data_IF_515464931381
#
_entry.id   IF_515464931381
#
_cell.length_a   1.000
_cell.length_b   1.000
_cell.length_c   1.000
_cell.angle_alpha   90.00
_cell.angle_beta   90.00
_cell.angle_gamma   90.00
#
_symmetry.space_group_name_H-M   'P 1'
#
loop_
_entity.id
_entity.type
_entity.pdbx_description
1 polymer ?
#
# COMPACT_ATOMS: atom_id res chain seq x y z
N UNK A 1 1.82 -42.50 -9.69
CA UNK A 1 0.65 -42.81 -9.17
C UNK A 1 0.95 -44.21 -8.18
N UNK A 2 0.39 -43.45 -6.90
CA UNK A 2 0.66 -45.26 -5.90
C UNK A 2 -1.04 -44.83 -5.23
N UNK A 3 -1.08 -46.39 -5.30
CA UNK A 3 -2.27 -47.07 -5.08
C UNK A 3 -1.39 -47.50 -3.21
N UNK A 4 -2.20 -47.16 -2.33
CA UNK A 4 -2.01 -48.06 -0.37
C UNK A 4 -3.87 -48.55 -1.03
N UNK A 5 -3.95 -49.73 -1.31
CA UNK A 5 -4.95 -50.87 -1.07
C UNK A 5 -4.78 -51.44 0.24
N UNK A 6 -5.54 -51.30 1.61
CA UNK A 6 -5.58 -52.35 2.01
C UNK A 6 -5.64 -53.41 1.77
N UNK A 7 -5.28 -54.63 2.44
CA UNK A 7 -4.55 -55.77 1.79
C UNK A 7 -5.49 -57.26 1.83
N UNK A 8 -6.96 -56.53 2.16
CA UNK A 8 -8.12 -57.61 2.71
C UNK A 8 -9.25 -57.14 1.57
N UNK A 9 -9.44 -56.18 0.98
CA UNK A 9 -10.30 -56.17 -0.05
C UNK A 9 -10.17 -56.62 -1.44
N UNK A 10 -10.56 -57.83 -2.10
CA UNK A 10 -10.20 -58.16 -3.44
C UNK A 10 -11.68 -58.24 -4.17
N UNK A 11 -12.64 -57.46 -4.05
CA UNK A 11 -13.63 -57.47 -4.78
C UNK A 11 -14.63 -55.96 -4.58
N UNK A 12 -13.94 -54.81 -5.11
CA UNK A 12 -15.03 -54.00 -5.15
C UNK A 12 -14.65 -53.50 -6.79
N UNK A 13 -15.22 -53.34 -7.27
CA UNK A 13 -15.53 -52.47 -8.33
C UNK A 13 -16.04 -51.08 -8.18
N UNK A 14 -14.75 -50.47 -7.26
CA UNK A 14 -15.41 -49.23 -6.81
C UNK A 14 -14.74 -48.25 -8.28
N UNK A 15 -15.53 -46.93 -8.18
CA UNK A 15 -15.28 -46.03 -9.34
C UNK A 15 -14.10 -45.34 -8.51
N UNK A 16 -13.29 -45.17 -9.85
CA UNK A 16 -12.02 -44.67 -9.37
C UNK A 16 -11.92 -43.13 -9.02
N UNK A 17 -12.20 -42.79 -7.48
CA UNK A 17 -11.96 -41.30 -7.44
C UNK A 17 -10.45 -40.82 -7.16
N UNK A 18 -10.22 -40.23 -7.75
CA UNK A 18 -8.95 -39.19 -8.07
C UNK A 18 -8.61 -39.22 -6.56
N UNK A 19 -7.61 -39.08 -5.62
CA UNK A 19 -8.04 -38.77 -4.02
C UNK A 19 -7.35 -36.97 -4.25
N UNK A 20 -8.27 -35.99 -3.76
CA UNK A 20 -7.91 -34.45 -3.94
C UNK A 20 -6.69 -34.29 -3.59
N UNK A 21 -6.06 -33.35 -4.28
CA UNK A 21 -4.55 -33.19 -4.08
C UNK A 21 -4.20 -32.36 -2.73
N UNK A 22 -3.01 -32.73 -2.11
CA UNK A 22 -2.36 -32.15 -1.17
C UNK A 22 -2.27 -30.64 -1.02
N UNK A 23 -2.59 -30.10 0.43
CA UNK A 23 -2.41 -28.76 0.53
C UNK A 23 -1.03 -28.42 -0.11
N UNK A 24 0.02 -28.84 -0.10
CA UNK A 24 1.19 -28.81 -0.23
C UNK A 24 1.03 -28.66 -1.94
N UNK A 25 0.27 -29.52 -2.26
CA UNK A 25 0.24 -29.27 -4.09
C UNK A 25 -0.51 -28.15 -4.38
N UNK A 26 -1.75 -27.74 -3.37
CA UNK A 26 -2.53 -26.73 -3.68
C UNK A 26 -1.44 -25.54 -3.79
N UNK A 27 -0.72 -25.41 -2.48
CA UNK A 27 -0.07 -24.23 -2.52
C UNK A 27 1.01 -24.18 -3.26
N UNK A 28 1.77 -24.69 -3.69
CA UNK A 28 2.75 -24.53 -5.15
C UNK A 28 2.11 -24.62 -6.33
N UNK A 29 0.28 -24.88 -7.07
CA UNK A 29 -0.02 -24.52 -7.49
C UNK A 29 0.02 -22.78 -7.43
N UNK A 30 -0.59 -22.53 -6.70
CA UNK A 30 -0.93 -21.27 -6.30
C UNK A 30 0.49 -20.35 -6.35
N UNK A 31 0.88 -20.66 -5.87
CA UNK A 31 2.68 -20.23 -6.19
C UNK A 31 2.99 -20.19 -7.59
N UNK A 32 2.83 -21.18 -8.60
CA UNK A 32 3.07 -21.08 -9.47
C UNK A 32 2.06 -20.31 -10.81
N UNK A 33 0.94 -19.88 -10.59
CA UNK A 33 -0.11 -18.79 -10.80
C UNK A 33 0.15 -18.07 -10.66
N UNK A 34 0.60 -17.07 -9.21
CA UNK A 34 1.02 -15.88 -8.93
C UNK A 34 2.41 -15.61 -9.90
N UNK A 35 3.43 -16.55 -9.55
CA UNK A 35 4.72 -16.82 -10.87
C UNK A 35 4.41 -16.07 -12.63
N UNK A 36 3.42 -17.00 -12.68
CA UNK A 36 2.54 -16.10 -13.96
C UNK A 36 2.42 -14.96 -14.16
N UNK A 37 1.17 -14.83 -12.77
CA UNK A 37 0.89 -13.27 -12.91
C UNK A 37 2.03 -12.18 -13.05
N UNK A 38 3.21 -12.39 -12.39
CA UNK A 38 4.12 -11.62 -12.28
C UNK A 38 4.71 -11.58 -13.87
N UNK A 39 5.01 -12.43 -14.37
CA UNK A 39 5.61 -12.40 -15.90
C UNK A 39 4.68 -11.91 -16.68
N UNK A 40 3.37 -12.28 -16.75
CA UNK A 40 2.36 -11.26 -17.18
C UNK A 40 2.52 -9.27 -17.01
N UNK A 41 2.85 -9.04 -15.57
CA UNK A 41 2.71 -7.52 -15.25
C UNK A 41 4.64 -7.05 -16.12
N UNK A 42 5.32 -7.62 -15.80
CA UNK A 42 6.65 -7.23 -16.17
C UNK A 42 6.68 -7.30 -18.24
N UNK A 43 5.76 -7.84 -18.40
CA UNK A 43 5.13 -8.15 -20.17
C UNK A 43 4.37 -6.76 -20.14
N UNK A 44 3.70 -5.95 -19.40
CA UNK A 44 3.01 -4.85 -19.51
C UNK A 44 1.58 -5.31 -19.70
N UNK A 45 1.09 -6.73 -19.37
CA UNK A 45 -0.31 -6.75 -20.10
C UNK A 45 -0.57 -7.25 -18.69
N UNK A 46 -1.31 -6.43 -18.63
CA UNK A 46 -1.84 -5.75 -17.15
C UNK A 46 -3.51 -6.52 -17.03
N UNK A 47 -3.89 -6.93 -18.21
CA UNK A 47 -5.68 -7.42 -18.28
C UNK A 47 -5.14 -8.80 -17.67
N UNK A 48 -4.17 -9.79 -18.03
CA UNK A 48 -3.92 -11.18 -17.81
C UNK A 48 -3.66 -10.98 -16.32
N UNK A 49 -2.83 -10.15 -16.18
CA UNK A 49 -1.85 -9.98 -15.13
C UNK A 49 -2.80 -9.60 -13.79
N UNK A 50 -3.67 -9.38 -13.90
CA UNK A 50 -5.13 -9.21 -13.06
C UNK A 50 -5.75 -9.87 -12.94
N UNK A 51 -6.33 -10.32 -14.10
CA UNK A 51 -6.87 -11.97 -13.63
C UNK A 51 -6.29 -13.32 -13.10
N UNK A 52 -4.78 -13.20 -13.32
CA UNK A 52 -4.40 -14.05 -12.31
C UNK A 52 -3.94 -13.93 -10.97
N UNK A 53 -3.67 -12.64 -10.41
CA UNK A 53 -3.72 -12.33 -9.20
C UNK A 53 -4.57 -12.42 -8.14
N UNK A 54 -5.93 -12.09 -8.89
CA UNK A 54 -7.07 -12.59 -8.85
C UNK A 54 -7.37 -13.61 -8.11
N UNK A 55 -7.25 -14.67 -9.39
CA UNK A 55 -7.37 -16.30 -8.98
C UNK A 55 -6.87 -16.66 -8.05
N UNK A 56 -5.46 -16.18 -7.39
CA UNK A 56 -4.59 -16.24 -6.57
C UNK A 56 -5.70 -16.06 -5.09
N UNK A 57 -6.08 -14.81 -5.32
CA UNK A 57 -6.72 -14.40 -4.01
C UNK A 57 -8.24 -14.69 -3.66
N UNK A 58 -9.18 -15.41 -4.82
CA UNK A 58 -10.45 -16.06 -4.49
C UNK A 58 -9.86 -17.74 -4.61
N UNK A 59 -8.74 -17.85 -4.39
CA UNK A 59 -8.96 -19.41 -4.05
C UNK A 59 -8.93 -19.34 -2.36
N UNK A 60 -9.90 -20.59 -2.38
CA UNK A 60 -10.38 -20.51 -0.70
C UNK A 60 -8.98 -20.92 0.26
N UNK A 61 -8.23 -21.81 0.00
CA UNK A 61 -7.07 -21.52 0.62
C UNK A 61 -6.16 -20.41 1.46
N UNK A 62 -6.44 -19.44 0.56
CA UNK A 62 -5.70 -17.92 0.56
C UNK A 62 -7.22 -17.27 1.17
N UNK A 63 -7.94 -17.42 0.66
CA UNK A 63 -8.95 -16.23 1.72
C UNK A 63 -9.44 -16.68 2.87
N UNK A 64 -9.78 -18.41 2.82
CA UNK A 64 -9.31 -18.87 4.77
C UNK A 64 -8.23 -18.45 5.77
N UNK A 65 -7.06 -18.36 4.71
CA UNK A 65 -5.95 -17.83 5.86
C UNK A 65 -6.31 -16.92 6.75
N UNK A 66 -6.20 -17.35 8.01
CA UNK A 66 -6.36 -15.93 8.94
C UNK A 66 -5.09 -15.50 9.26
N UNK A 67 -4.98 -14.22 10.04
CA UNK A 67 -4.25 -13.22 10.35
C UNK A 67 -3.44 -14.09 12.22
N UNK A 68 -4.40 -15.06 12.85
CA UNK A 68 -4.21 -14.81 13.96
C UNK A 68 -4.41 -16.63 13.48
N UNK A 69 -2.71 -17.45 13.67
CA UNK A 69 -2.51 -18.48 13.88
C UNK A 69 -1.37 -19.34 13.16
N UNK A 70 -0.68 -20.30 13.27
CA UNK A 70 0.18 -21.31 13.15
C UNK A 70 1.45 -20.95 12.04
N UNK A 71 2.48 -21.36 12.13
CA UNK A 71 3.99 -21.42 11.14
C UNK A 71 3.30 -21.81 9.70
N UNK A 72 2.32 -22.99 9.44
CA UNK A 72 2.34 -23.29 8.13
C UNK A 72 1.34 -22.09 7.35
N UNK A 73 0.47 -21.44 7.82
CA UNK A 73 -0.30 -20.01 7.46
C UNK A 73 0.71 -18.99 7.15
N UNK A 74 1.88 -18.67 7.48
CA UNK A 74 2.44 -17.65 7.38
C UNK A 74 3.31 -16.97 5.61
N UNK A 75 3.22 -19.11 5.35
CA UNK A 75 3.74 -18.82 3.70
C UNK A 75 2.60 -18.33 2.61
N UNK A 76 1.22 -18.61 2.80
CA UNK A 76 -0.11 -18.30 2.19
C UNK A 76 -0.58 -16.98 2.73
N UNK A 77 -0.80 -16.39 4.17
CA UNK A 77 -0.58 -15.11 4.22
C UNK A 77 0.81 -14.36 3.60
N UNK A 78 2.12 -14.38 3.10
CA UNK A 78 3.33 -13.70 2.52
C UNK A 78 2.47 -13.63 1.02
N UNK A 79 2.02 -14.87 0.65
CA UNK A 79 1.23 -14.96 -0.71
C UNK A 79 0.53 -14.12 -1.15
N UNK A 80 -0.59 -14.47 -0.05
CA UNK A 80 -1.96 -13.13 -0.29
C UNK A 80 -0.99 -11.53 0.24
N UNK A 81 -0.58 -10.89 0.68
CA UNK A 81 -0.08 -10.55 0.80
C UNK A 81 1.11 -9.87 -0.74
N UNK A 82 1.90 -10.36 -1.13
CA UNK A 82 2.76 -10.06 -2.33
C UNK A 82 1.45 -10.50 -3.29
N UNK A 83 0.39 -11.20 -3.55
CA UNK A 83 -0.76 -10.85 -4.67
C UNK A 83 -1.04 -9.14 -4.80
N UNK A 84 -1.64 -8.99 -3.22
CA UNK A 84 -2.47 -8.11 -3.26
C UNK A 84 -1.35 -6.98 -3.72
N UNK A 85 -0.09 -6.33 -3.07
CA UNK A 85 0.80 -5.61 -3.55
C UNK A 85 0.83 -5.44 -5.18
N UNK A 86 0.72 -6.87 -5.59
CA UNK A 86 1.05 -6.91 -7.17
C UNK A 86 -0.10 -6.50 -7.80
N UNK A 87 -1.27 -6.64 -7.21
CA UNK A 87 -2.63 -6.59 -7.73
C UNK A 87 -2.77 -4.71 -7.65
N UNK A 88 -2.49 -4.46 -6.85
CA UNK A 88 -2.64 -2.66 -6.36
C UNK A 88 -1.98 -2.15 -7.42
N UNK A 89 -0.59 -2.81 -7.60
CA UNK A 89 0.47 -1.68 -8.62
C UNK A 89 0.01 -2.29 -10.24
N UNK A 90 -0.99 -2.91 -10.45
CA UNK A 90 -1.84 -3.40 -12.00
C UNK A 90 -2.37 -2.43 -11.90
N UNK A 91 -3.40 -2.30 -10.95
CA UNK A 91 -4.68 -1.37 -10.99
C UNK A 91 -4.04 0.01 -11.38
N UNK A 92 -2.83 0.85 -10.55
CA UNK A 92 -2.24 1.44 -10.74
C UNK A 92 -1.58 1.58 -11.97
N UNK A 93 -1.16 1.04 -12.68
CA UNK A 93 -0.75 0.91 -14.25
C UNK A 93 -2.10 0.92 -14.84
N UNK A 94 -3.32 -0.18 -14.58
CA UNK A 94 -4.56 0.71 -15.41
C UNK A 94 -4.90 2.08 -15.70
N UNK A 95 -4.87 2.90 -14.58
CA UNK A 95 -4.73 4.60 -14.52
C UNK A 95 -6.49 4.60 -13.17
N UNK A 96 -6.64 5.90 -13.30
CA UNK A 96 -7.40 6.62 -12.47
C UNK A 96 -9.01 5.74 -12.27
N UNK A 97 -9.78 5.13 -13.24
CA UNK A 97 -10.78 4.29 -13.05
C UNK A 97 -10.65 2.75 -12.47
N UNK A 98 -8.98 2.68 -12.02
CA UNK A 98 -9.05 1.35 -10.68
C UNK A 98 -8.26 1.81 -9.83
N UNK A 99 -8.45 3.31 -9.18
CA UNK A 99 -7.86 3.27 -7.77
C UNK A 99 -8.62 2.69 -6.90
N UNK A 100 -9.95 2.94 -6.99
CA UNK A 100 -10.92 2.18 -5.67
C UNK A 100 -9.96 0.92 -5.62
N UNK A 101 -9.65 0.03 -6.27
CA UNK A 101 -9.27 -1.51 -6.80
C UNK A 101 -8.15 -1.67 -6.18
N UNK A 102 -6.77 -0.49 -6.58
CA UNK A 102 -5.80 -0.60 -5.90
C UNK A 102 -5.44 -0.01 -4.41
N UNK A 103 -6.52 0.77 -3.92
CA UNK A 103 -6.55 1.45 -2.78
C UNK A 103 -7.50 0.55 -1.55
N UNK A 104 -8.26 -0.42 -2.00
CA UNK A 104 -8.54 -1.83 -1.45
C UNK A 104 -7.25 -2.73 -1.08
N UNK A 105 -6.71 -3.36 -2.34
CA UNK A 105 -5.86 -3.99 -2.23
C UNK A 105 -4.77 -3.66 -1.25
N UNK A 106 -4.40 -2.47 -1.56
CA UNK A 106 -3.27 -2.14 0.15
C UNK A 106 -3.91 -1.68 1.54
N UNK A 107 -5.07 -1.70 1.54
CA UNK A 107 -5.91 -1.62 2.80
C UNK A 107 -5.57 -3.11 3.36
N UNK A 108 -5.95 -3.85 2.91
CA UNK A 108 -6.01 -5.80 3.08
C UNK A 108 -4.55 -6.06 2.75
N UNK A 109 -3.86 -5.45 2.53
CA UNK A 109 -2.27 -5.91 2.21
C UNK A 109 -1.70 -5.30 4.00
N UNK A 110 -1.99 -4.13 4.66
CA UNK A 110 -1.50 -3.44 5.94
C UNK A 110 -1.98 -3.88 7.00
N UNK A 111 -3.25 -4.97 6.84
CA UNK A 111 -3.87 -5.97 7.45
C UNK A 111 -3.55 -6.85 7.71
N UNK A 112 -3.11 -7.45 6.61
CA UNK A 112 -1.91 -9.10 6.79
C UNK A 112 -0.49 -8.62 7.64
N UNK A 113 0.76 -7.55 6.89
CA UNK A 113 1.78 -6.91 7.21
C UNK A 113 1.87 -5.58 7.27
N UNK A 114 1.65 -5.12 9.11
CA UNK A 114 1.37 -3.76 8.77
C UNK A 114 2.92 -2.91 9.51
N UNK A 115 4.01 -3.73 8.89
CA UNK A 115 5.36 -3.64 9.29
C UNK A 115 6.08 -3.11 7.99
N UNK A 116 5.24 -3.20 6.56
CA UNK A 116 5.97 -2.75 5.27
C UNK A 116 5.57 -1.24 5.22
N UNK A 117 6.90 -0.29 5.31
CA UNK A 117 6.51 1.02 4.90
C UNK A 117 6.88 1.55 3.75
N UNK A 118 6.78 0.49 2.50
CA UNK A 118 6.60 0.35 1.21
C UNK A 118 4.81 0.37 0.65
N UNK A 119 4.82 -0.01 1.24
CA UNK A 119 2.82 -0.65 1.04
C UNK A 119 1.82 0.60 1.46
N UNK A 120 2.49 1.21 2.85
CA UNK A 120 2.27 2.52 3.81
C UNK A 120 2.39 3.79 2.97
N UNK A 121 3.59 3.87 2.06
CA UNK A 121 4.03 5.09 1.31
C UNK A 121 3.47 4.86 -0.09
N UNK A 122 3.02 4.00 -0.76
CA UNK A 122 1.63 3.44 -1.95
C UNK A 122 0.21 3.66 -1.30
N UNK A 123 0.25 3.50 -0.50
CA UNK A 123 -1.29 3.67 -0.31
C UNK A 123 -1.60 5.09 0.19
N UNK A 124 0.09 6.10 0.84
CA UNK A 124 -0.35 7.49 1.04
C UNK A 124 -0.14 8.19 -0.26
N UNK A 125 0.85 7.57 -0.97
CA UNK A 125 0.52 8.32 -2.34
C UNK A 125 -0.39 8.46 -3.35
N UNK A 126 -1.34 6.97 -3.22
CA UNK A 126 -2.70 6.74 -3.89
C UNK A 126 -3.69 7.74 -3.16
N UNK A 127 -3.62 7.63 -1.99
CA UNK A 127 -4.46 8.38 -1.56
C UNK A 127 -4.96 10.11 -1.61
N UNK A 128 -3.38 10.98 -1.47
CA UNK A 128 -3.29 11.79 -1.93
C UNK A 128 -4.13 12.27 -3.34
N UNK A 129 -3.36 11.31 -4.45
CA UNK A 129 -3.79 11.32 -6.05
C UNK A 129 -5.71 10.82 -5.87
N UNK A 130 -5.91 10.40 -5.03
CA UNK A 130 -7.45 10.86 -4.95
C UNK A 130 -8.47 12.15 -4.24
N UNK A 131 -7.06 12.20 -3.82
CA UNK A 131 -7.87 13.68 -2.96
C UNK A 131 -8.43 13.32 -1.40
N UNK A 132 -7.81 12.27 -0.87
CA UNK A 132 -7.99 11.55 0.23
C UNK A 132 -6.94 11.99 1.34
N UNK A 133 -6.50 13.14 1.28
CA UNK A 133 -6.19 13.50 2.39
C UNK A 133 -5.88 13.25 3.75
N UNK A 134 -6.69 12.95 4.54
CA UNK A 134 -6.70 12.75 5.93
C UNK A 134 -6.26 10.94 5.87
N UNK A 135 -6.26 10.43 4.66
CA UNK A 135 -5.91 9.17 4.51
C UNK A 135 -4.36 8.89 4.32
N UNK A 136 -4.03 9.69 3.32
CA UNK A 136 -2.71 10.08 2.76
C UNK A 136 -2.08 10.19 4.08
N UNK A 137 -2.06 11.33 5.04
CA UNK A 137 -1.22 11.41 6.01
C UNK A 137 -1.22 10.30 7.19
N UNK A 138 -2.30 9.27 7.31
CA UNK A 138 -2.63 8.56 8.34
C UNK A 138 -1.28 7.44 7.45
N UNK A 139 -1.47 6.93 6.49
CA UNK A 139 -0.72 6.20 5.90
C UNK A 139 0.74 6.51 5.52
N UNK A 140 1.14 7.62 5.86
CA UNK A 140 1.95 8.42 5.52
C UNK A 140 3.82 7.98 6.87
N UNK A 141 2.49 8.44 8.01
CA UNK A 141 2.54 8.40 9.70
C UNK A 141 2.88 7.22 10.00
N UNK A 142 2.11 6.39 8.99
CA UNK A 142 2.22 4.45 9.91
C UNK A 142 3.72 4.25 9.42
N UNK A 143 3.67 4.70 7.87
CA UNK A 143 5.18 4.52 7.37
C UNK A 143 6.25 4.75 7.97
N UNK A 144 5.82 5.84 8.79
CA UNK A 144 7.18 6.27 9.65
C UNK A 144 7.41 5.52 10.51
N UNK A 145 5.92 5.33 11.43
CA UNK A 145 6.21 4.55 12.57
C UNK A 145 6.70 3.03 12.44
N UNK A 146 6.43 2.29 11.27
CA UNK A 146 7.22 1.37 10.89
C UNK A 146 8.48 1.24 10.67
N UNK A 147 9.07 2.52 10.16
CA UNK A 147 10.56 2.70 9.77
C UNK A 147 10.81 4.64 10.05
N UNK A 148 11.34 4.42 11.10
CA UNK A 148 11.19 6.14 11.55
C UNK A 148 12.65 7.34 10.31
N UNK A 149 13.33 6.39 9.91
CA UNK A 149 14.43 6.52 8.96
C UNK A 149 13.95 6.66 7.08
N UNK A 150 12.22 6.80 6.78
CA UNK A 150 12.12 6.37 5.62
C UNK A 150 11.33 7.56 4.55
N UNK A 151 12.90 8.44 4.20
CA UNK A 151 12.49 9.51 3.97
C UNK A 151 11.54 9.87 2.54
N UNK A 152 11.10 9.47 2.21
CA UNK A 152 9.92 9.09 0.83
C UNK A 152 8.81 9.64 2.20
N UNK A 153 8.08 9.19 2.98
CA UNK A 153 7.27 8.91 4.22
C UNK A 153 7.35 10.19 4.56
N UNK A 154 8.73 10.80 5.00
CA UNK A 154 8.88 12.12 5.09
C UNK A 154 8.17 13.39 4.91
N UNK A 155 9.27 13.43 3.61
CA UNK A 155 9.27 14.02 2.36
C UNK A 155 7.56 14.44 1.60
N UNK A 156 6.58 13.27 1.43
CA UNK A 156 5.57 13.08 1.35
C UNK A 156 4.77 13.61 2.45
N UNK A 157 4.92 12.94 3.64
CA UNK A 157 3.96 13.68 5.04
C UNK A 157 3.81 15.63 5.05
N UNK A 158 5.26 16.28 4.74
CA UNK A 158 5.52 17.57 4.94
C UNK A 158 4.39 18.27 4.13
N UNK A 159 4.75 17.76 2.70
CA UNK A 159 3.48 18.16 1.30
C UNK A 159 2.08 17.65 1.93
N UNK A 160 1.89 17.01 2.42
CA UNK A 160 0.61 16.35 2.78
C UNK A 160 0.20 17.46 3.94
N UNK A 161 0.43 17.86 4.90
CA UNK A 161 0.61 18.72 6.11
C UNK A 161 0.36 20.12 5.76
N UNK A 162 1.49 20.58 4.57
CA UNK A 162 1.08 22.17 3.83
C UNK A 162 -0.35 21.58 2.91
N UNK A 163 -0.43 20.69 2.48
CA UNK A 163 -2.00 20.70 1.67
C UNK A 163 -2.90 20.88 2.91
N UNK A 164 -3.13 20.35 3.87
CA UNK A 164 -4.40 19.79 4.78
C UNK A 164 -4.11 21.89 5.82
N UNK A 165 -3.02 22.39 5.61
CA UNK A 165 -2.91 23.32 6.21
C UNK A 165 -2.65 22.99 7.86
N UNK A 166 -2.07 21.68 8.64
CA UNK A 166 -1.46 21.59 9.56
C UNK A 166 -0.22 22.27 10.25
N UNK A 167 -0.16 23.23 10.48
CA UNK A 167 1.23 24.14 10.79
C UNK A 167 2.33 23.18 12.03
N UNK A 168 1.72 22.58 12.94
CA UNK A 168 1.87 22.34 14.13
C UNK A 168 2.49 20.79 13.66
N UNK A 169 2.31 19.95 12.89
CA UNK A 169 2.69 19.07 12.06
C UNK A 169 3.56 19.13 11.52
N UNK A 170 2.95 20.15 10.64
CA UNK A 170 4.46 20.39 9.06
C UNK A 170 5.86 21.45 9.92
N UNK A 171 5.83 21.44 11.09
CA UNK A 171 6.86 22.08 11.68
C UNK A 171 7.79 21.06 12.25
N UNK A 172 6.94 20.05 12.88
CA UNK A 172 7.44 19.09 13.36
C UNK A 172 8.35 18.00 12.83
N UNK A 173 7.18 17.71 11.43
CA UNK A 173 7.92 16.71 10.38
C UNK A 173 9.39 17.76 9.64
N UNK A 174 8.81 18.72 9.57
CA UNK A 174 10.29 19.61 8.75
C UNK A 174 11.48 19.64 10.07
N UNK A 175 11.54 19.43 11.30
CA UNK A 175 12.34 19.83 12.34
C UNK A 175 12.98 18.23 12.38
N UNK A 176 12.07 17.26 11.75
CA UNK A 176 12.60 15.66 11.90
C UNK A 176 13.49 15.55 10.78
N UNK A 177 12.84 16.07 9.34
CA UNK A 177 13.82 16.01 8.26
C UNK A 177 15.13 16.76 8.43
N UNK A 178 15.00 17.64 9.48
CA UNK A 178 16.43 18.92 9.18
C UNK A 178 17.46 18.27 10.38
N UNK A 179 17.14 17.43 11.12
CA UNK A 179 17.81 16.70 12.30
C UNK A 179 18.71 15.86 11.62
N UNK A 180 17.60 15.17 10.22
CA UNK A 180 18.81 14.02 9.87
C UNK A 180 19.45 14.62 8.63
N UNK A 181 19.22 15.55 7.88
CA UNK A 181 19.51 16.62 6.65
C UNK A 181 19.48 18.03 7.02
N UNK A 182 20.63 18.59 7.87
CA UNK A 182 20.36 19.79 8.04
C UNK A 182 20.32 20.99 6.61
N UNK A 183 20.73 20.33 5.66
CA UNK A 183 20.63 21.23 4.34
C UNK A 183 19.22 21.10 3.40
N UNK A 184 18.74 20.75 3.90
CA UNK A 184 17.57 19.92 3.20
C UNK A 184 16.43 21.49 2.98
N UNK A 185 16.40 21.72 1.42
CA UNK A 185 16.04 23.38 0.95
C UNK A 185 14.79 23.34 1.18
N UNK A 186 13.87 22.16 0.76
CA UNK A 186 12.42 22.38 1.12
C UNK A 186 12.08 22.32 2.80
N UNK A 187 12.72 21.70 3.35
CA UNK A 187 12.46 21.64 5.15
C UNK A 187 12.36 23.19 5.57
N UNK A 188 13.51 23.79 5.76
CA UNK A 188 14.77 25.00 5.63
C UNK A 188 13.23 25.34 5.67
N UNK A 189 13.20 25.74 4.15
CA UNK A 189 12.21 27.03 3.52
C UNK A 189 10.91 26.95 3.79
N UNK A 190 10.35 25.68 4.57
CA UNK A 190 9.01 25.29 5.21
C UNK A 190 9.11 26.21 6.03
N UNK A 191 9.80 25.55 7.51
CA UNK A 191 9.88 25.79 8.70
C UNK A 191 10.24 27.76 8.72
N UNK A 192 11.03 28.17 8.07
CA UNK A 192 11.48 29.60 8.21
C UNK A 192 9.93 30.12 8.06
N UNK A 193 9.34 29.85 6.59
CA UNK A 193 7.96 30.58 6.12
C UNK A 193 7.04 30.28 7.61
N UNK A 194 7.23 29.72 8.09
CA UNK A 194 6.03 29.44 9.18
C UNK A 194 6.59 29.85 10.52
N UNK A 195 7.76 30.20 10.88
CA UNK A 195 8.58 31.32 12.29
C UNK A 195 8.33 32.29 12.04
N UNK A 196 8.41 32.65 10.83
CA UNK A 196 8.52 34.16 10.56
C UNK A 196 7.62 35.04 10.20
N UNK A 197 6.59 34.22 10.08
CA UNK A 197 5.09 34.83 9.75
C UNK A 197 4.37 35.07 11.54
N UNK A 198 4.56 36.52 11.20
CA UNK A 198 3.58 36.97 13.03
C UNK A 198 2.17 36.00 13.70
N UNK A 199 2.69 36.02 14.82
CA UNK A 199 1.58 35.39 15.67
C UNK A 199 0.80 36.00 15.57
N UNK A 200 -0.65 35.94 15.11
CA UNK A 200 -1.96 36.31 15.47
C UNK A 200 -2.54 35.84 15.57
N UNK A 201 -3.62 35.78 16.69
CA UNK A 201 -4.73 34.94 17.04
C UNK A 201 -5.67 34.50 15.98
N UNK A 202 -5.76 33.00 15.75
CA UNK A 202 -6.96 32.55 15.32
C UNK A 202 -6.20 32.43 13.72
N UNK A 203 -5.22 32.78 12.73
CA UNK A 203 -4.85 33.16 11.59
C UNK A 203 -3.68 31.66 11.79
N UNK A 204 -3.74 31.36 10.13
CA UNK A 204 -2.64 30.48 9.99
C UNK A 204 -0.95 31.32 9.91
N UNK A 205 -0.34 30.67 11.25
CA UNK A 205 1.33 31.58 10.95
C UNK A 205 2.07 30.72 9.68
N UNK A 206 1.82 31.43 8.63
CA UNK A 206 2.38 31.36 7.50
C UNK A 206 2.40 30.35 6.38
N UNK A 207 1.85 29.14 7.21
CA UNK A 207 1.70 27.92 6.03
C UNK A 207 0.18 28.04 5.02
N UNK A 208 -0.54 29.35 5.04
CA UNK A 208 -1.37 30.04 3.78
C UNK A 208 -0.45 30.34 2.57
N UNK A 209 0.75 30.53 3.27
CA UNK A 209 1.82 30.94 1.70
C UNK A 209 2.62 29.68 1.54
N UNK A 210 2.73 28.55 1.68
CA UNK A 210 3.10 27.98 1.45
C UNK A 210 2.15 26.99 0.42
N UNK A 211 2.68 26.15 -0.92
CA UNK A 211 2.11 25.15 -1.40
C UNK A 211 2.79 24.08 -1.59
N UNK A 212 2.03 22.85 -1.79
CA UNK A 212 2.25 21.26 -1.71
C UNK A 212 2.55 21.31 -2.88
N UNK A 213 4.38 20.62 -3.13
CA UNK A 213 5.38 20.52 -4.20
C UNK A 213 5.50 19.46 -4.15
N UNK A 214 5.19 18.02 -4.96
CA UNK A 214 5.79 16.74 -4.76
C UNK A 214 5.96 16.23 -6.15
N UNK A 215 7.12 15.28 -6.68
CA UNK A 215 7.26 15.01 -7.98
C UNK A 215 6.23 13.66 -8.28
N UNK A 216 6.11 13.29 -7.12
CA UNK A 216 4.91 11.91 -6.91
C UNK A 216 3.65 11.74 -6.52
N UNK A 217 3.25 13.28 -5.63
CA UNK A 217 2.04 13.52 -5.26
C UNK A 217 1.24 14.47 -6.28
N UNK A 218 -0.12 14.42 -6.27
CA UNK A 218 -1.50 15.31 -6.75
C UNK A 218 -2.10 15.65 -5.97
N UNK A 219 -2.48 17.28 -6.05
CA UNK A 219 -3.46 17.13 -4.92
C UNK A 219 -4.38 17.76 -5.46
N UNK A 220 -5.34 17.06 -5.87
CA UNK A 220 -6.73 17.37 -6.55
C UNK A 220 -7.81 18.26 -5.42
N UNK A 221 -7.68 18.16 -4.55
CA UNK A 221 -8.64 18.61 -3.30
C UNK A 221 -7.85 19.83 -2.45
N UNK A 222 -6.65 19.94 -2.85
CA UNK A 222 -6.17 21.06 -1.55
C UNK A 222 -6.88 22.49 -1.35
N UNK A 223 -6.27 22.90 -0.27
CA UNK A 223 -7.06 24.23 0.22
C UNK A 223 -6.42 25.16 -1.25
N UNK A 224 -7.13 25.83 -1.80
CA UNK A 224 -7.39 27.00 -2.07
C UNK A 224 -6.52 28.10 -1.71
N UNK A 225 -5.34 29.11 -1.93
CA UNK A 225 -4.87 29.96 -1.61
C UNK A 225 -6.27 30.70 -1.44
N UNK A 226 -6.56 32.06 -1.03
CA UNK A 226 -7.61 33.04 -1.31
C UNK A 226 -7.42 34.00 -1.91
N UNK A 227 -6.79 33.67 -3.07
CA UNK A 227 -6.78 34.48 -4.42
C UNK A 227 -7.27 33.91 -5.44
N UNK A 228 -7.92 33.22 -5.29
CA UNK A 228 -8.51 32.00 -6.53
C UNK A 228 -10.26 32.41 -6.76
N UNK A 229 -10.73 33.46 -5.83
CA UNK A 229 -11.62 33.82 -5.91
C UNK A 229 -12.23 34.77 -6.46
N UNK A 230 -11.76 35.47 -7.84
CA UNK A 230 -12.18 36.62 -8.12
C UNK A 230 -12.44 36.61 -9.65
#
# INVERSE_FOLDING_TARGET
>A
MFSITAINDTDSGGKWVPLAPSKEAQEFNLSQTYHKGLLKLQAKDYAKARELLVAVLKNPLISGAEVNCNASDGHLLQLRFLALKNLATVFLKQGAMHYDGALQCYIQAVEIDAKDSVVWNQLGTLSCSMGLLSTSRWAFEQGLLCSPNNWNCMEKLLEVLIAIGDEVACLSVADLILRHWPSHSRALHVKKTIEDAESIPFAPRGIDKLEPKHVRLKFPTKRKAGKDDV
#
